data_IF_757947940434
#
_entry.id   IF_757947940434
#
_cell.length_a   1.000
_cell.length_b   1.000
_cell.length_c   1.000
_cell.angle_alpha   90.00
_cell.angle_beta   90.00
_cell.angle_gamma   90.00
#
_symmetry.space_group_name_H-M   'P 1'
#
loop_
_entity.id
_entity.type
_entity.pdbx_description
1 polymer ?
#
# COMPACT_ATOMS: atom_id res chain seq x y z
N UNK A 1 13.92 12.07 -7.78
CA UNK A 1 13.29 12.00 -6.36
C UNK A 1 12.21 11.45 -6.65
N UNK A 2 11.69 10.12 -6.66
CA UNK A 2 10.29 9.48 -7.01
C UNK A 2 9.63 9.65 -6.31
N UNK A 3 8.24 10.61 -6.63
CA UNK A 3 6.96 11.16 -6.08
C UNK A 3 6.58 9.84 -4.96
N UNK A 4 6.56 8.37 -5.38
CA UNK A 4 6.37 7.30 -4.54
C UNK A 4 7.09 6.96 -3.56
N UNK A 5 8.33 7.81 -3.00
CA UNK A 5 9.09 7.84 -1.57
C UNK A 5 8.69 8.54 -0.94
N UNK A 6 8.36 9.94 -1.79
CA UNK A 6 7.58 10.79 -0.24
C UNK A 6 6.69 10.15 -0.01
N UNK A 7 5.60 10.28 -0.78
CA UNK A 7 3.96 9.45 -0.36
C UNK A 7 4.37 8.78 0.23
N UNK A 8 5.18 7.85 0.16
CA UNK A 8 4.97 6.57 1.10
C UNK A 8 5.59 6.99 2.65
N UNK A 9 6.37 7.79 2.86
CA UNK A 9 6.74 8.71 3.78
C UNK A 9 5.68 9.33 4.57
N UNK A 10 4.88 10.50 3.75
CA UNK A 10 3.97 11.27 4.09
C UNK A 10 2.36 10.59 4.58
N UNK A 11 2.61 9.13 4.02
CA UNK A 11 1.29 8.32 4.41
C UNK A 11 1.72 7.18 5.05
N UNK A 12 2.63 7.47 5.55
CA UNK A 12 3.24 6.01 6.72
C UNK A 12 2.89 4.53 6.01
N UNK A 13 3.48 4.82 4.44
CA UNK A 13 2.87 3.47 4.14
C UNK A 13 4.10 2.41 4.29
N UNK A 14 4.09 1.11 5.02
CA UNK A 14 5.36 0.34 5.67
C UNK A 14 5.04 -0.96 5.38
N UNK A 15 5.91 -2.37 5.13
CA UNK A 15 5.92 -3.94 4.87
C UNK A 15 4.64 -4.05 5.45
N UNK A 16 4.02 -5.03 4.29
CA UNK A 16 4.07 -5.37 3.25
C UNK A 16 3.60 -4.91 2.54
N UNK A 17 3.10 -3.61 2.99
CA UNK A 17 2.70 -2.33 1.30
C UNK A 17 3.37 -1.72 0.73
N UNK A 18 3.72 -1.23 -0.01
CA UNK A 18 4.21 -0.53 -1.36
C UNK A 18 3.33 0.67 -2.18
N UNK A 19 4.04 2.15 -2.33
CA UNK A 19 3.15 2.73 -3.19
C UNK A 19 3.98 2.49 -4.45
N UNK A 20 2.59 1.56 -5.63
CA UNK A 20 3.08 1.35 -7.09
C UNK A 20 2.81 2.83 -7.79
N UNK A 21 2.00 3.59 -7.43
CA UNK A 21 1.89 4.92 -8.61
C UNK A 21 1.73 6.03 -7.56
N UNK A 22 1.83 6.79 -8.72
CA UNK A 22 1.17 8.56 -7.95
C UNK A 22 0.96 8.84 -9.33
N UNK A 23 -0.50 9.34 -8.88
CA UNK A 23 -0.94 10.48 -10.45
C UNK A 23 -1.45 11.56 -9.41
N UNK A 24 -1.39 12.52 -10.18
CA UNK A 24 -1.44 14.30 -9.72
C UNK A 24 -2.77 14.85 -11.22
N UNK A 25 -4.06 14.60 -10.31
CA UNK A 25 -4.85 14.58 -11.12
C UNK A 25 -5.34 16.34 -11.00
N UNK A 26 -4.59 17.19 -12.00
CA UNK A 26 -4.91 18.97 -11.35
C UNK A 26 -6.25 18.91 -11.77
N UNK A 27 -6.97 18.45 -12.97
CA UNK A 27 -8.05 19.19 -13.00
C UNK A 27 -9.37 18.96 -12.05
N UNK A 28 -9.34 17.59 -11.01
CA UNK A 28 -10.13 17.86 -9.97
C UNK A 28 -9.23 17.76 -8.65
N UNK A 29 -7.86 18.63 -9.12
CA UNK A 29 -7.39 18.84 -7.52
C UNK A 29 -7.38 17.40 -6.58
N UNK A 30 -7.01 16.66 -6.80
CA UNK A 30 -7.00 15.56 -6.56
C UNK A 30 -5.54 14.48 -6.60
N UNK A 31 -4.77 14.04 -5.58
CA UNK A 31 -3.71 13.27 -5.80
C UNK A 31 -4.11 11.55 -5.78
N UNK A 32 -3.62 11.28 -6.81
CA UNK A 32 -4.23 9.49 -6.76
C UNK A 32 -2.94 8.17 -6.05
N UNK A 33 -2.68 8.11 -4.99
CA UNK A 33 -1.64 7.49 -4.46
C UNK A 33 -2.25 5.51 -4.77
N UNK A 34 -1.35 4.90 -5.76
CA UNK A 34 -1.67 3.54 -5.95
C UNK A 34 -0.96 3.09 -4.64
N UNK A 35 -1.46 1.78 -4.20
CA UNK A 35 -0.34 1.10 -3.02
C UNK A 35 -1.05 -0.33 -3.37
N UNK A 36 0.40 -1.52 -3.39
CA UNK A 36 0.29 -2.88 -3.56
C UNK A 36 0.47 -3.07 -2.59
N UNK A 37 0.27 -4.91 -2.37
CA UNK A 37 1.13 -5.59 -2.11
C UNK A 37 2.58 -6.16 -2.46
N UNK A 38 3.88 -5.91 -1.82
CA UNK A 38 5.07 -6.04 -2.16
C UNK A 38 4.94 -7.87 -2.92
N UNK A 39 5.34 -7.95 -4.43
CA UNK A 39 5.55 -9.13 -4.33
C UNK A 39 6.00 -10.40 -3.84
N UNK A 40 5.51 -11.50 -3.58
CA UNK A 40 6.23 -12.46 -2.15
C UNK A 40 6.21 -12.22 -0.89
N UNK A 41 5.83 -10.96 -0.60
CA UNK A 41 5.16 -10.35 1.19
C UNK A 41 3.88 -11.37 1.60
N UNK A 42 4.21 -12.10 2.56
CA UNK A 42 2.92 -12.99 3.08
C UNK A 42 2.43 -11.96 4.20
N UNK A 43 1.16 -11.82 3.87
CA UNK A 43 0.20 -10.51 5.30
C UNK A 43 0.43 -12.01 6.82
N UNK A 44 1.06 -11.35 7.43
CA UNK A 44 0.98 -11.75 8.66
C UNK A 44 -0.04 -11.19 9.88
N UNK A 45 -1.13 -11.74 10.63
CA UNK A 45 -1.30 -11.55 11.77
C UNK A 45 -1.13 -10.95 12.40
N UNK A 46 -1.25 -9.74 12.80
CA UNK A 46 -0.62 -8.74 14.22
C UNK A 46 -0.51 -9.13 15.49
N UNK A 47 -1.70 -10.37 15.45
CA UNK A 47 -1.68 -10.35 16.56
C UNK A 47 -0.94 -12.53 16.85
N UNK A 48 -1.48 -13.11 15.94
CA UNK A 48 -0.98 -14.63 16.08
C UNK A 48 0.42 -14.50 14.90
N UNK A 49 1.02 -13.76 14.49
CA UNK A 49 1.73 -13.87 13.39
C UNK A 49 2.00 -14.82 12.61
N UNK A 50 0.56 -15.63 12.08
CA UNK A 50 0.31 -16.31 10.89
C UNK A 50 -0.06 -15.88 9.71
N UNK A 51 0.45 -16.46 8.18
CA UNK A 51 0.04 -16.14 7.29
C UNK A 51 -1.35 -16.42 6.96
N UNK A 52 -1.82 -15.26 6.94
CA UNK A 52 -2.92 -14.69 6.30
C UNK A 52 -3.37 -14.70 4.75
N UNK A 53 -4.19 -15.01 4.24
CA UNK A 53 -4.64 -14.79 2.57
C UNK A 53 -4.89 -12.92 2.61
N UNK A 54 -5.41 -12.31 3.37
CA UNK A 54 -4.66 -11.33 3.43
C UNK A 54 -6.07 -10.68 2.51
N UNK A 55 -7.59 -10.93 2.43
CA UNK A 55 -8.36 -10.69 2.12
C UNK A 55 -9.70 -11.27 3.23
N UNK A 56 -10.48 -10.30 3.32
CA UNK A 56 -11.60 -10.89 4.32
C UNK A 56 -12.49 -11.98 3.12
N UNK A 57 -12.78 -12.94 3.62
CA UNK A 57 -13.17 -13.65 2.66
C UNK A 57 -14.93 -13.83 3.13
N UNK A 58 -15.53 -13.03 2.31
CA UNK A 58 -16.99 -13.01 3.17
C UNK A 58 -17.24 -14.82 2.74
N UNK A 59 -17.93 -15.70 3.45
CA UNK A 59 -18.44 -16.92 3.39
C UNK A 59 -19.76 -16.81 3.33
#
# INVERSE_FOLDING_TARGET
MRDSDLYTRILGIEAPWQVSAVKVEMTKKEIVVQVERKPGEKLCCRTCGKELSGYDTRR
#
